data_IF_676698168887
#
_entry.id   IF_676698168887
#
_cell.length_a   1.000
_cell.length_b   1.000
_cell.length_c   1.000
_cell.angle_alpha   90.00
_cell.angle_beta   90.00
_cell.angle_gamma   90.00
#
_symmetry.space_group_name_H-M   'P 1'
#
loop_
_entity.id
_entity.type
_entity.pdbx_description
1 polymer ?
#
# COMPACT_ATOMS: atom_id res chain seq x y z
N UNK A 1 21.19 -14.27 -0.21
CA UNK A 1 19.80 -14.35 0.96
C UNK A 1 19.10 -15.62 0.48
N UNK A 2 18.49 -15.55 -0.79
CA UNK A 2 18.17 -17.03 -1.09
C UNK A 2 18.58 -18.13 -0.81
N UNK A 3 19.75 -17.98 -1.15
CA UNK A 3 21.05 -19.30 -0.98
C UNK A 3 20.85 -19.77 1.13
N UNK A 4 21.08 -18.68 1.48
CA UNK A 4 20.92 -18.84 2.80
C UNK A 4 19.76 -19.04 3.60
N UNK A 5 18.46 -19.08 3.24
CA UNK A 5 17.25 -19.03 3.30
C UNK A 5 16.88 -21.16 2.83
N UNK A 6 17.56 -21.28 1.63
CA UNK A 6 18.01 -22.89 1.18
C UNK A 6 18.52 -23.61 1.82
N UNK A 7 19.75 -22.93 2.81
CA UNK A 7 20.77 -23.87 3.69
C UNK A 7 19.76 -24.27 4.92
N UNK A 8 19.23 -22.76 5.88
CA UNK A 8 18.58 -22.87 6.61
C UNK A 8 17.39 -23.73 6.74
N UNK A 9 16.80 -24.13 5.76
CA UNK A 9 15.53 -24.84 5.91
C UNK A 9 15.85 -26.50 5.87
N UNK A 10 16.50 -26.40 4.96
CA UNK A 10 17.00 -28.05 5.01
C UNK A 10 18.10 -28.61 6.42
N UNK A 11 18.78 -27.56 7.50
CA UNK A 11 19.37 -27.77 8.57
C UNK A 11 18.15 -27.65 9.53
N UNK A 12 16.92 -26.83 9.40
CA UNK A 12 16.45 -26.96 10.34
C UNK A 12 14.61 -27.69 10.32
N UNK A 13 14.74 -28.42 9.37
CA UNK A 13 13.36 -29.20 8.47
C UNK A 13 12.30 -28.40 8.44
N UNK A 14 12.46 -27.18 8.11
CA UNK A 14 10.92 -26.05 7.79
C UNK A 14 10.86 -25.66 6.76
N UNK A 15 9.69 -25.12 6.19
CA UNK A 15 9.64 -24.53 4.77
C UNK A 15 10.47 -23.55 4.55
N UNK A 16 10.91 -23.34 3.92
CA UNK A 16 12.06 -21.75 3.32
C UNK A 16 11.10 -20.57 3.98
N UNK A 17 12.11 -19.46 4.55
CA UNK A 17 11.66 -18.55 4.66
C UNK A 17 11.76 -17.72 3.10
N UNK A 18 10.27 -17.00 2.60
CA UNK A 18 9.90 -16.17 1.56
C UNK A 18 11.24 -15.22 1.19
N UNK A 19 11.88 -14.46 0.01
CA UNK A 19 12.37 -13.33 -0.37
C UNK A 19 12.09 -12.90 -1.35
N UNK A 20 11.56 -11.54 -1.00
CA UNK A 20 10.26 -10.80 -2.35
C UNK A 20 10.98 -9.03 -2.11
N UNK A 21 10.78 -8.71 -3.28
CA UNK A 21 11.34 -7.41 -3.18
C UNK A 21 9.77 -6.58 -3.27
N UNK A 22 9.52 -5.02 -3.37
CA UNK A 22 9.11 -4.06 -3.65
C UNK A 22 9.96 -3.30 -4.61
N UNK A 23 9.37 -3.06 -5.86
CA UNK A 23 10.81 -2.52 -7.02
C UNK A 23 9.66 -1.17 -8.24
N UNK A 24 10.67 -0.78 -7.77
CA UNK A 24 10.33 0.65 -8.44
C UNK A 24 9.15 0.52 -10.18
N UNK A 25 8.45 1.75 -10.53
CA UNK A 25 8.01 1.36 -11.97
C UNK A 25 7.89 2.70 -12.80
N UNK A 26 8.72 3.32 -12.25
CA UNK A 26 9.55 4.57 -13.47
C UNK A 26 10.54 3.73 -13.93
N UNK A 27 10.79 3.95 -15.31
CA UNK A 27 11.49 3.29 -16.51
C UNK A 27 12.77 3.39 -16.21
N UNK A 28 13.04 4.99 -15.74
CA UNK A 28 14.74 5.51 -15.66
C UNK A 28 15.30 4.93 -13.92
N UNK A 29 14.24 4.24 -13.30
CA UNK A 29 14.56 3.33 -11.86
C UNK A 29 14.85 2.39 -12.23
N UNK A 30 13.91 2.06 -13.26
CA UNK A 30 14.05 0.15 -13.64
C UNK A 30 15.54 -0.01 -14.17
N UNK A 31 15.71 0.98 -15.24
CA UNK A 31 17.18 0.55 -16.03
C UNK A 31 17.97 0.60 -15.06
N UNK A 32 18.29 1.90 -14.63
CA UNK A 32 19.10 2.00 -13.44
C UNK A 32 19.49 0.82 -12.33
N UNK A 33 18.47 0.27 -11.83
CA UNK A 33 18.70 -0.24 -10.93
C UNK A 33 18.41 -2.11 -10.61
N UNK A 34 18.10 -2.70 -11.50
CA UNK A 34 17.32 -4.33 -11.98
C UNK A 34 18.56 -4.75 -12.97
N UNK A 35 18.82 -5.71 -12.55
CA UNK A 35 19.19 -6.82 -13.13
C UNK A 35 18.14 -7.99 -13.51
N UNK A 36 17.46 -7.73 -14.38
CA UNK A 36 15.71 -8.02 -14.52
C UNK A 36 15.44 -9.32 -14.41
N UNK A 37 16.00 -10.40 -15.05
CA UNK A 37 16.56 -11.75 -15.36
C UNK A 37 17.18 -12.50 -14.15
N UNK A 38 18.37 -12.22 -13.76
CA UNK A 38 18.87 -12.81 -12.94
C UNK A 38 18.08 -12.33 -11.39
N UNK A 39 17.66 -11.05 -11.06
CA UNK A 39 17.46 -10.94 -9.69
C UNK A 39 15.42 -11.86 -9.87
N UNK A 40 15.23 -11.89 -10.79
CA UNK A 40 13.65 -12.78 -11.15
C UNK A 40 14.01 -14.44 -10.47
N UNK A 41 15.20 -15.14 -10.85
CA UNK A 41 15.68 -16.34 -10.42
C UNK A 41 15.63 -16.84 -8.91
N UNK A 42 16.11 -15.75 -8.29
CA UNK A 42 16.01 -15.60 -6.63
C UNK A 42 14.88 -14.98 -5.68
N UNK A 43 14.18 -13.90 -6.11
CA UNK A 43 13.13 -13.30 -5.75
C UNK A 43 11.58 -14.91 -5.93
N UNK A 44 11.07 -14.79 -4.86
CA UNK A 44 9.69 -15.81 -4.95
C UNK A 44 8.84 -14.85 -5.58
N UNK A 45 8.95 -13.67 -5.56
CA UNK A 45 7.72 -12.64 -5.89
C UNK A 45 7.87 -10.97 -5.75
N UNK A 46 7.56 -10.49 -6.98
CA UNK A 46 7.99 -9.37 -7.39
C UNK A 46 6.69 -8.37 -7.28
N UNK A 47 6.98 -7.24 -5.80
CA UNK A 47 5.94 -6.53 -5.78
C UNK A 47 5.92 -5.16 -6.63
N UNK A 48 5.41 -5.51 -7.69
CA UNK A 48 5.67 -4.01 -8.71
C UNK A 48 5.30 -2.64 -7.77
N UNK A 49 5.50 -1.62 -7.37
CA UNK A 49 4.89 -0.48 -7.43
C UNK A 49 3.96 0.52 -8.24
N UNK A 50 3.08 -0.21 -8.82
CA UNK A 50 2.01 0.58 -10.27
C UNK A 50 1.90 1.72 -9.86
N UNK A 51 1.82 2.13 -9.15
CA UNK A 51 1.22 3.61 -8.24
C UNK A 51 2.54 4.66 -8.67
N UNK A 52 1.93 5.59 -7.42
CA UNK A 52 2.76 7.69 -7.38
C UNK A 52 3.24 7.33 -8.91
N UNK A 53 2.19 7.49 -9.52
CA UNK A 53 2.85 7.78 -11.14
C UNK A 53 2.62 8.60 -11.54
N UNK A 54 1.80 9.41 -10.84
CA UNK A 54 1.06 10.98 -10.86
C UNK A 54 1.49 11.68 -9.70
N UNK A 55 1.49 12.75 -9.56
CA UNK A 55 1.85 13.27 -8.03
C UNK A 55 1.96 15.24 -8.09
N UNK A 56 2.00 15.19 -7.01
CA UNK A 56 1.69 17.01 -7.30
C UNK A 56 3.56 18.21 -7.39
N UNK A 57 4.50 16.88 -7.50
CA UNK A 57 6.03 17.19 -8.35
C UNK A 57 5.77 17.24 -9.23
N UNK A 58 4.74 17.36 -10.34
CA UNK A 58 4.62 17.54 -11.66
C UNK A 58 4.44 18.69 -11.65
N UNK A 59 3.50 19.65 -11.04
CA UNK A 59 2.62 20.81 -11.58
C UNK A 59 1.59 20.74 -12.37
N UNK A 60 1.12 19.09 -12.62
CA UNK A 60 -0.64 19.64 -13.05
C UNK A 60 -0.97 18.45 -12.32
N UNK A 61 -2.46 17.98 -12.58
CA UNK A 61 -3.46 16.64 -11.95
C UNK A 61 -3.03 15.63 -13.18
N UNK A 62 -2.97 14.04 -12.34
CA UNK A 62 -3.20 13.30 -12.87
C UNK A 62 -2.91 11.98 -11.71
N UNK A 63 -3.59 11.07 -12.31
CA UNK A 63 -3.66 9.76 -11.84
C UNK A 63 -2.68 9.12 -10.91
N UNK A 64 -3.36 8.39 -9.78
CA UNK A 64 -1.97 7.82 -8.92
C UNK A 64 -1.46 6.47 -9.69
N UNK A 65 -2.85 5.78 -10.21
CA UNK A 65 -2.43 4.64 -10.57
C UNK A 65 -3.23 4.13 -11.79
N UNK A 66 -3.13 4.75 -13.19
CA UNK A 66 -3.93 5.13 -14.28
C UNK A 66 -3.70 3.68 -14.89
N UNK A 67 -4.62 2.43 -15.43
CA UNK A 67 -4.79 1.62 -15.50
C UNK A 67 -3.54 1.10 -16.94
N UNK A 68 -4.48 2.31 -18.18
CA UNK A 68 -3.68 3.07 -19.27
C UNK A 68 -3.18 4.68 -19.47
N UNK A 69 -2.47 4.69 -20.42
CA UNK A 69 -1.74 5.58 -21.05
C UNK A 69 -2.98 7.19 -21.30
N UNK A 70 -3.47 7.94 -20.46
CA UNK A 70 -3.96 9.51 -20.97
C UNK A 70 -4.37 9.64 -22.57
N UNK A 71 -4.97 10.03 -23.39
CA UNK A 71 -4.92 10.36 -24.70
C UNK A 71 -3.38 11.69 -24.92
N UNK A 72 -3.18 12.19 -23.89
CA UNK A 72 -1.98 13.45 -23.82
C UNK A 72 -0.65 12.99 -23.42
N UNK A 73 -0.76 11.85 -22.97
CA UNK A 73 0.27 11.25 -22.39
C UNK A 73 1.98 11.73 -23.87
N UNK A 74 2.45 12.09 -23.68
CA UNK A 74 3.77 11.98 -24.78
C UNK A 74 5.31 11.43 -24.56
N UNK A 75 5.95 11.15 -24.74
CA UNK A 75 7.36 10.88 -24.92
C UNK A 75 7.43 9.92 -23.58
N UNK A 76 8.52 10.10 -22.76
CA UNK A 76 8.12 9.46 -21.73
C UNK A 76 6.97 8.94 -20.55
N UNK A 77 5.77 9.78 -20.60
CA UNK A 77 4.90 10.30 -20.26
C UNK A 77 3.89 9.16 -20.63
N UNK A 78 4.13 8.60 -21.47
CA UNK A 78 3.14 7.08 -22.29
C UNK A 78 3.83 6.09 -21.05
N UNK A 79 4.64 5.77 -20.36
CA UNK A 79 5.14 4.75 -19.91
C UNK A 79 4.76 4.95 -18.44
N UNK A 80 3.67 5.97 -17.87
CA UNK A 80 3.32 6.20 -16.60
C UNK A 80 2.02 5.54 -16.64
N UNK A 81 1.94 4.17 -16.91
CA UNK A 81 0.81 3.74 -16.12
C UNK A 81 0.57 1.98 -16.02
N UNK A 82 -0.33 1.37 -15.05
CA UNK A 82 0.21 0.12 -14.88
C UNK A 82 0.41 -0.83 -15.76
N UNK A 83 -0.32 -0.84 -16.77
CA UNK A 83 0.04 -1.75 -18.20
C UNK A 83 1.23 -1.69 -18.95
N UNK A 84 1.86 -0.47 -18.97
CA UNK A 84 3.31 -0.22 -19.69
C UNK A 84 4.12 -1.44 -18.73
N UNK A 85 4.00 -0.57 -17.37
CA UNK A 85 5.20 -1.03 -16.15
C UNK A 85 5.37 -2.22 -16.29
N UNK A 86 4.36 -3.15 -16.00
CA UNK A 86 4.47 -4.76 -16.08
C UNK A 86 4.66 -5.07 -17.28
N UNK A 87 3.76 -4.78 -18.42
CA UNK A 87 4.64 -5.43 -18.92
C UNK A 87 6.00 -5.11 -19.80
N UNK A 88 6.70 -4.04 -18.86
CA UNK A 88 8.10 -3.82 -19.33
C UNK A 88 8.69 -4.37 -18.38
N UNK A 89 8.61 -5.06 -17.42
CA UNK A 89 9.25 -5.64 -16.37
C UNK A 89 9.21 -7.75 -16.87
N UNK A 90 7.79 -7.63 -17.60
CA UNK A 90 8.02 -9.08 -18.08
C UNK A 90 8.45 -9.06 -19.42
N UNK A 91 8.53 -8.25 -20.56
CA UNK A 91 9.45 -8.47 -21.46
C UNK A 91 10.66 -8.04 -21.19
N UNK A 92 11.43 -8.03 -20.62
CA UNK A 92 12.50 -7.68 -19.94
C UNK A 92 13.20 -8.59 -18.95
N UNK A 93 12.30 -10.09 -18.73
CA UNK A 93 13.08 -11.22 -18.26
C UNK A 93 12.36 -11.07 -17.26
N UNK A 94 11.46 -10.70 -16.39
CA UNK A 94 10.87 -11.39 -15.13
C UNK A 94 9.33 -11.98 -15.07
N UNK A 95 9.10 -13.32 -14.98
CA UNK A 95 8.02 -14.28 -15.05
C UNK A 95 6.56 -13.74 -14.44
N UNK A 96 6.01 -13.57 -15.78
CA UNK A 96 4.36 -12.86 -15.21
C UNK A 96 3.79 -13.74 -13.92
N UNK A 97 4.37 -14.99 -13.64
CA UNK A 97 3.37 -15.29 -12.38
C UNK A 97 4.34 -15.20 -10.93
N UNK A 98 6.13 -14.43 -11.35
CA UNK A 98 6.66 -14.08 -10.29
C UNK A 98 5.62 -12.65 -10.12
N UNK A 99 5.32 -11.97 -11.15
CA UNK A 99 4.69 -10.60 -11.11
C UNK A 99 3.86 -10.22 -9.97
N UNK A 100 3.38 -9.32 -9.32
CA UNK A 100 2.33 -8.92 -8.29
C UNK A 100 2.47 -7.62 -8.77
N UNK A 101 0.98 -7.06 -9.01
CA UNK A 101 0.57 -6.11 -9.38
C UNK A 101 0.41 -4.74 -8.25
N UNK A 102 0.56 -3.77 -8.09
CA UNK A 102 0.44 -2.98 -6.44
C UNK A 102 -0.76 -2.04 -7.05
N UNK A 103 -1.89 -2.29 -5.92
CA UNK A 103 -2.99 -1.54 -5.79
C UNK A 103 -2.98 -0.36 -4.79
N UNK A 104 -3.02 1.02 -5.49
CA UNK A 104 -3.40 1.81 -4.08
C UNK A 104 -3.91 2.14 -3.20
N UNK A 105 -4.92 1.83 -1.94
CA UNK A 105 -6.24 1.78 -1.35
C UNK A 105 -5.71 4.09 -0.73
N UNK A 106 -5.20 4.07 -1.61
CA UNK A 106 -4.81 5.97 -1.48
C UNK A 106 -4.66 6.67 -3.06
N UNK A 107 -5.26 8.05 -2.87
CA UNK A 107 -5.47 8.81 -4.05
C UNK A 107 -4.03 9.92 -3.52
N UNK A 108 -3.40 10.72 -4.73
CA UNK A 108 -3.43 11.77 -4.84
C UNK A 108 -4.15 12.92 -4.84
N UNK A 109 -3.42 14.09 -3.73
CA UNK A 109 -3.80 14.88 -4.05
C UNK A 109 -3.83 16.09 -4.63
N UNK A 110 -3.89 17.38 -5.08
CA UNK A 110 -3.60 18.28 -5.90
C UNK A 110 -4.70 19.66 -5.04
N UNK A 111 -3.48 20.94 -5.35
CA UNK A 111 -4.50 22.38 -5.67
C UNK A 111 -4.20 23.12 -7.19
N UNK A 112 -5.65 22.99 -7.39
CA UNK A 112 -5.58 23.59 -8.86
C UNK A 112 -5.55 24.90 -9.15
N UNK A 113 -4.78 25.55 -9.92
CA UNK A 113 -4.57 26.70 -10.42
C UNK A 113 -5.47 27.26 -10.75
N UNK A 114 -6.51 26.65 -11.62
CA UNK A 114 -7.84 26.81 -11.66
C UNK A 114 -9.03 26.11 -11.22
N UNK A 115 -9.97 26.46 -10.39
CA UNK A 115 -10.91 25.72 -9.74
C UNK A 115 -12.12 25.72 -11.15
N UNK A 116 -11.86 26.03 -12.13
CA UNK A 116 -13.09 25.70 -13.28
C UNK A 116 -12.04 24.87 -14.35
N UNK A 117 -11.07 24.45 -14.00
CA UNK A 117 -10.44 23.38 -14.81
C UNK A 117 -9.74 22.05 -13.87
N UNK A 118 -10.62 21.27 -14.12
CA UNK A 118 -10.97 20.30 -13.28
C UNK A 118 -10.23 18.97 -14.06
N UNK A 119 -10.26 19.15 -15.32
CA UNK A 119 -9.77 17.92 -15.83
C UNK A 119 -8.33 17.35 -15.73
N UNK A 120 -7.97 16.11 -15.93
CA UNK A 120 -6.86 15.46 -16.24
C UNK A 120 -5.72 16.41 -17.21
N UNK A 121 -4.31 16.79 -16.57
CA UNK A 121 -3.30 17.63 -16.55
C UNK A 121 -3.66 19.12 -16.56
N UNK A 122 -5.00 19.65 -15.64
CA UNK A 122 -4.62 20.86 -15.14
C UNK A 122 -3.89 21.01 -14.14
N UNK A 123 -3.81 22.59 -14.65
CA UNK A 123 -2.20 23.00 -13.73
C UNK A 123 -2.64 23.03 -12.29
N UNK A 124 -1.61 22.81 -11.81
CA UNK A 124 -1.59 22.45 -10.21
C UNK A 124 -0.70 23.75 -9.66
N UNK A 125 -1.26 24.08 -8.22
CA UNK A 125 -0.15 24.69 -7.73
C UNK A 125 0.88 24.42 -6.17
N UNK A 126 0.32 23.28 -6.34
CA UNK A 126 1.03 22.44 -5.12
C UNK A 126 0.01 20.84 -4.64
N UNK A 127 0.92 20.32 -3.65
CA UNK A 127 0.11 19.25 -3.15
C UNK A 127 -1.53 19.53 -2.43
N UNK A 128 -2.13 18.86 -2.31
CA UNK A 128 -3.95 18.83 -1.88
C UNK A 128 -3.27 19.04 -0.25
N UNK A 129 -4.41 19.54 0.72
CA UNK A 129 -4.48 19.56 1.91
C UNK A 129 -4.47 18.45 2.65
N UNK A 130 -3.55 17.89 3.85
CA UNK A 130 -3.06 16.68 4.78
C UNK A 130 -4.99 15.94 4.80
N UNK A 131 -4.89 14.70 4.45
CA UNK A 131 -6.09 14.37 5.45
C UNK A 131 -6.53 14.44 6.80
N UNK A 132 -7.30 14.30 7.55
CA UNK A 132 -7.58 14.73 8.94
C UNK A 132 -6.76 13.20 9.47
N UNK A 133 -6.43 12.26 9.20
CA UNK A 133 -5.89 11.24 9.90
C UNK A 133 -4.88 10.51 9.49
N UNK A 134 -4.33 10.83 7.75
CA UNK A 134 -3.32 10.07 7.01
C UNK A 134 -2.46 11.51 7.63
N UNK A 135 -2.86 13.01 7.88
CA UNK A 135 -1.74 14.08 7.78
C UNK A 135 -0.80 14.24 7.27
N UNK A 136 -0.84 13.49 5.82
CA UNK A 136 0.37 13.76 4.68
C UNK A 136 -0.04 15.13 3.68
N UNK A 137 0.20 16.05 3.37
CA UNK A 137 0.00 17.07 2.15
C UNK A 137 0.35 15.71 1.29
N UNK A 138 -1.01 15.87 0.01
CA UNK A 138 -0.39 15.32 -1.24
C UNK A 138 -1.10 14.47 -1.56
N UNK A 139 -1.59 13.33 0.32
CA UNK A 139 -1.91 12.23 0.00
C UNK A 139 -3.72 12.35 1.02
N UNK A 140 -4.21 11.03 0.17
CA UNK A 140 -5.59 10.80 1.34
C UNK A 140 -5.78 9.33 0.86
N UNK A 141 -6.32 8.73 2.49
CA UNK A 141 -6.83 7.37 2.03
C UNK A 141 -7.74 7.57 1.49
N UNK A 142 -8.08 6.07 1.02
CA UNK A 142 -9.28 5.61 0.43
C UNK A 142 -10.50 6.05 1.06
N UNK A 143 -10.53 6.01 2.54
CA UNK A 143 -11.98 6.31 3.65
C UNK A 143 -11.66 7.89 3.94
N UNK A 144 -11.26 8.62 3.70
CA UNK A 144 -10.82 10.19 3.57
C UNK A 144 -11.42 10.72 1.86
N UNK A 145 -10.80 10.12 1.12
CA UNK A 145 -11.62 10.35 -0.07
C UNK A 145 -13.03 9.94 -0.02
N UNK A 146 -13.52 9.05 0.73
CA UNK A 146 -14.75 8.82 0.60
C UNK A 146 -15.81 10.04 1.46
N UNK A 147 -14.50 10.30 2.57
CA UNK A 147 -15.34 11.11 3.20
C UNK A 147 -15.82 13.05 2.72
N UNK A 148 -14.43 13.27 1.48
CA UNK A 148 -14.55 14.07 0.41
C UNK A 148 -15.80 13.77 -0.43
N UNK A 149 -15.90 12.64 -1.11
CA UNK A 149 -17.33 12.64 -2.08
C UNK A 149 -18.75 12.48 -0.99
N UNK A 150 -18.96 12.44 0.52
CA UNK A 150 -20.01 12.72 1.40
C UNK A 150 -20.20 13.95 1.80
N UNK A 151 -19.13 14.69 1.39
CA UNK A 151 -19.46 16.15 1.81
C UNK A 151 -19.66 16.98 0.10
N UNK A 152 -19.57 16.28 -0.74
CA UNK A 152 -20.39 16.94 -1.78
C UNK A 152 -19.53 17.14 -3.05
N UNK A 153 -18.23 16.90 -2.82
CA UNK A 153 -17.15 16.67 -4.14
C UNK A 153 -17.86 15.88 -5.41
N UNK A 154 -17.77 16.58 -6.68
CA UNK A 154 -18.01 15.76 -7.83
C UNK A 154 -17.06 14.91 -7.96
N UNK A 155 -17.78 13.66 -8.27
CA UNK A 155 -17.15 12.39 -8.90
C UNK A 155 -17.21 12.56 -10.32
N UNK A 156 -15.79 12.13 -10.72
CA UNK A 156 -15.36 11.85 -12.38
C UNK A 156 -14.64 10.55 -12.72
N UNK A 157 -15.06 10.04 -14.06
CA UNK A 157 -14.97 8.93 -14.32
C UNK A 157 -13.69 9.25 -15.13
N UNK A 158 -12.57 8.88 -15.69
CA UNK A 158 -11.67 9.10 -16.79
C UNK A 158 -11.88 7.36 -17.61
N UNK A 159 -12.39 7.24 -18.50
CA UNK A 159 -12.38 6.41 -19.36
C UNK A 159 -11.47 5.61 -19.85
N UNK A 160 -10.27 6.68 -20.23
CA UNK A 160 -9.47 6.43 -21.23
C UNK A 160 -8.21 5.74 -20.19
N UNK A 161 -7.95 5.83 -19.00
CA UNK A 161 -6.92 5.79 -17.95
C UNK A 161 -8.00 4.30 -16.99
N UNK A 162 -9.42 4.00 -16.87
CA UNK A 162 -10.11 3.17 -15.97
C UNK A 162 -10.04 3.35 -14.60
N UNK A 163 -9.96 4.65 -14.13
CA UNK A 163 -9.83 5.08 -12.90
C UNK A 163 -10.77 6.25 -12.54
N UNK A 164 -11.21 6.33 -11.47
CA UNK A 164 -12.28 7.77 -10.66
C UNK A 164 -11.05 8.31 -10.37
N UNK A 165 -11.75 10.08 -10.62
CA UNK A 165 -10.79 11.26 -10.10
C UNK A 165 -11.89 12.14 -9.41
N UNK A 166 -11.68 12.72 -8.30
CA UNK A 166 -12.83 13.76 -7.56
C UNK A 166 -12.74 15.12 -7.41
N UNK A 167 -12.96 16.21 -7.75
CA UNK A 167 -13.06 17.57 -7.44
C UNK A 167 -13.67 18.14 -6.15
N UNK A 168 -13.83 19.15 -5.71
CA UNK A 168 -14.31 20.39 -5.05
C UNK A 168 -13.34 21.65 -5.13
N UNK A 169 -13.66 22.80 -5.23
CA UNK A 169 -13.26 23.74 -4.96
C UNK A 169 -12.20 23.79 -6.06
N UNK A 170 -11.05 24.21 -5.50
CA UNK A 170 -9.50 24.13 -5.60
C UNK A 170 -8.84 22.49 -5.40
N UNK A 171 -9.67 21.83 -4.84
CA UNK A 171 -9.38 20.54 -4.20
C UNK A 171 -9.40 19.49 -5.24
N UNK A 172 -8.24 19.12 -5.87
CA UNK A 172 -8.54 17.37 -7.04
C UNK A 172 -8.14 16.59 -6.26
N UNK A 173 -8.52 14.93 -6.40
CA UNK A 173 -7.53 14.12 -5.92
C UNK A 173 -7.96 12.89 -7.52
N UNK A 174 -6.80 12.04 -7.59
CA UNK A 174 -6.88 10.84 -8.36
C UNK A 174 -6.33 9.92 -7.34
N UNK A 175 -7.44 8.86 -7.64
CA UNK A 175 -7.47 7.83 -6.97
C UNK A 175 -7.98 6.48 -7.62
N UNK A 176 -8.26 5.38 -6.78
CA UNK A 176 -8.82 3.79 -7.02
C UNK A 176 -10.31 4.01 -6.57
N UNK A 177 -10.78 3.06 -6.41
CA UNK A 177 -12.48 2.69 -6.25
C UNK A 177 -12.95 1.42 -6.54
N UNK A 178 -13.73 0.92 -6.16
CA UNK A 178 -13.59 -0.65 -6.50
C UNK A 178 -14.39 -1.02 -7.82
N UNK A 179 -14.70 -0.13 -9.07
CA UNK A 179 -14.80 -0.23 -10.26
C UNK A 179 -13.78 -0.26 -10.63
N UNK A 180 -12.72 0.00 -10.83
CA UNK A 180 -10.80 0.52 -11.08
C UNK A 180 -10.11 -0.57 -10.41
N UNK A 181 -10.63 -0.99 -9.25
CA UNK A 181 -9.60 -2.44 -8.43
C UNK A 181 -10.71 -3.64 -9.55
N UNK A 182 -11.43 -3.51 -9.44
CA UNK A 182 -12.22 -4.93 -10.36
C UNK A 182 -11.73 -5.00 -12.17
N UNK A 183 -12.01 -3.94 -12.31
CA UNK A 183 -11.02 -3.40 -14.03
C UNK A 183 -9.79 -4.45 -13.87
N UNK A 184 -8.75 -3.71 -12.87
CA UNK A 184 -7.82 -3.65 -13.10
C UNK A 184 -7.42 -5.45 -12.66
N UNK A 185 -8.29 -5.68 -11.86
CA UNK A 185 -7.91 -7.52 -11.62
C UNK A 185 -8.62 -8.50 -12.38
N UNK A 186 -9.44 -7.66 -13.50
CA UNK A 186 -9.86 -8.18 -14.87
C UNK A 186 -8.82 -8.52 -15.66
N UNK A 187 -7.87 -7.32 -15.91
CA UNK A 187 -6.86 -6.71 -16.69
C UNK A 187 -5.62 -7.83 -16.03
N UNK A 188 -5.08 -7.58 -14.86
CA UNK A 188 -4.47 -8.90 -14.43
C UNK A 188 -4.29 -10.12 -14.62
N UNK A 189 -6.02 -10.76 -14.49
CA UNK A 189 -5.96 -12.14 -14.71
C UNK A 189 -6.28 -12.52 -16.34
N UNK A 190 -6.71 -11.36 -17.20
CA UNK A 190 -6.42 -12.09 -18.44
C UNK A 190 -4.45 -11.63 -18.87
N UNK A 191 -3.62 -11.24 -18.13
CA UNK A 191 -2.73 -11.24 -18.49
C UNK A 191 -1.87 -12.00 -17.77
N UNK A 192 -1.97 -13.06 -17.31
CA UNK A 192 -1.38 -13.70 -16.50
C UNK A 192 -0.39 -13.78 -15.60
N UNK A 193 -0.67 -12.18 -14.92
CA UNK A 193 0.41 -11.92 -13.14
C UNK A 193 0.02 -12.47 -12.23
N UNK A 194 1.02 -12.68 -11.30
CA UNK A 194 0.95 -13.83 -10.41
C UNK A 194 -0.10 -13.24 -9.19
N UNK A 195 -0.64 -12.39 -9.00
CA UNK A 195 -1.52 -11.55 -8.08
C UNK A 195 -0.94 -9.53 -8.00
N UNK A 196 -1.94 -9.92 -6.70
CA UNK A 196 -2.19 -8.36 -6.56
C UNK A 196 -1.55 -8.23 -4.63
N UNK A 197 -0.94 -7.00 -4.86
CA UNK A 197 -0.49 -6.29 -3.59
C UNK A 197 -0.92 -5.29 -3.37
N UNK A 198 -1.07 -5.29 -2.43
CA UNK A 198 -1.72 -4.00 -1.73
C UNK A 198 -1.26 -2.93 -0.80
N UNK A 199 -1.19 -1.16 -0.94
CA UNK A 199 -0.65 -0.67 -0.47
C UNK A 199 -1.62 0.41 -0.10
N UNK A 200 -2.17 0.59 1.45
CA UNK A 200 -1.92 -0.29 2.14
C UNK A 200 -3.28 -1.03 3.17
N UNK A 201 -3.52 -1.91 3.96
CA UNK A 201 -4.57 -2.48 4.39
C UNK A 201 -5.15 -1.35 5.29
N UNK A 202 -4.98 -0.33 6.20
CA UNK A 202 -5.31 0.44 7.13
C UNK A 202 -5.52 1.77 6.29
N UNK A 203 -5.43 2.05 4.79
CA UNK A 203 -5.60 3.01 3.82
C UNK A 203 -7.60 2.81 3.25
N UNK A 204 -7.56 1.29 3.16
CA UNK A 204 -9.02 0.73 2.65
C UNK A 204 -9.73 1.37 4.14
N UNK A 205 -11.45 1.24 3.92
CA UNK A 205 -12.45 1.26 4.69
C UNK A 205 -12.08 0.17 5.58
N UNK A 206 -11.63 -0.11 6.50
CA UNK A 206 -11.61 -1.24 7.01
C UNK A 206 -12.68 -1.45 8.43
N UNK A 207 -13.13 -0.15 8.56
CA UNK A 207 -14.57 -0.34 9.57
C UNK A 207 -16.09 -0.14 8.66
N UNK A 208 -15.83 -0.03 7.01
CA UNK A 208 -16.97 0.05 6.60
C UNK A 208 -17.86 1.35 6.42
N UNK A 209 -17.64 2.54 7.60
CA UNK A 209 -18.53 3.67 7.94
C UNK A 209 -18.14 4.64 7.03
N UNK A 210 -16.80 4.76 6.65
CA UNK A 210 -16.53 6.06 5.89
C UNK A 210 -17.33 6.04 4.20
N UNK A 211 -17.28 4.75 3.63
CA UNK A 211 -17.58 4.47 2.11
C UNK A 211 -18.86 3.84 1.91
N UNK A 212 -19.42 2.98 3.20
CA UNK A 212 -20.46 2.62 3.14
C UNK A 212 -20.88 1.32 1.94
N UNK A 213 -19.83 0.82 2.05
CA UNK A 213 -19.30 -0.06 0.88
C UNK A 213 -19.12 -1.50 1.49
N UNK A 214 -19.23 -1.75 3.00
CA UNK A 214 -19.09 -3.26 3.64
C UNK A 214 -17.54 -2.86 4.35
N UNK A 215 -16.68 -3.52 4.78
CA UNK A 215 -15.59 -3.57 5.65
C UNK A 215 -14.75 -3.80 4.16
N UNK A 216 -13.22 -3.41 4.26
CA UNK A 216 -12.25 -3.75 3.68
C UNK A 216 -12.99 -3.45 2.01
N UNK A 217 -13.50 -2.31 1.49
CA UNK A 217 -14.59 -2.67 0.20
C UNK A 217 -13.26 -3.08 -0.99
N UNK A 218 -12.38 -2.41 -0.71
CA UNK A 218 -11.53 -2.72 -2.08
C UNK A 218 -10.84 -4.11 -2.44
N UNK A 219 -9.94 -4.26 -0.98
CA UNK A 219 -9.70 -5.40 -0.71
C UNK A 219 -10.32 -6.59 -0.82
N UNK A 220 -11.66 -6.72 -0.50
CA UNK A 220 -12.51 -7.40 -0.83
C UNK A 220 -13.10 -7.79 -2.18
N UNK A 221 -13.45 -6.82 -2.60
CA UNK A 221 -13.42 -6.20 -4.49
C UNK A 221 -11.85 -7.32 -5.12
N UNK A 222 -10.64 -7.32 -4.60
CA UNK A 222 -9.54 -8.39 -5.38
C UNK A 222 -10.16 -9.89 -4.59
N UNK A 223 -10.27 -9.76 -3.50
CA UNK A 223 -10.21 -11.33 -3.25
C UNK A 223 -11.49 -12.04 -3.79
N UNK A 224 -12.68 -11.46 -3.85
CA UNK A 224 -13.42 -11.68 -4.75
C UNK A 224 -13.28 -11.82 -6.24
N UNK A 225 -12.72 -10.94 -6.82
CA UNK A 225 -12.20 -10.90 -8.58
C UNK A 225 -11.04 -12.14 -8.85
N UNK A 226 -10.13 -12.13 -8.15
CA UNK A 226 -9.05 -13.53 -7.73
C UNK A 226 -10.10 -14.71 -7.94
N UNK A 227 -11.16 -14.47 -7.46
CA UNK A 227 -11.43 -16.06 -6.83
C UNK A 227 -11.44 -16.82 -5.82
N UNK A 228 -11.03 -16.01 -4.33
CA UNK A 228 -10.26 -15.97 -3.30
C UNK A 228 -11.26 -16.43 -2.07
N UNK A 229 -12.51 -16.04 -2.22
CA UNK A 229 -13.83 -16.07 -1.47
C UNK A 229 -13.66 -17.51 -0.79
N UNK A 230 -13.69 -18.32 -1.44
CA UNK A 230 -14.02 -19.89 -1.51
C UNK A 230 -12.35 -20.52 -0.38
N UNK A 231 -11.37 -19.85 -0.37
CA UNK A 231 -10.15 -20.18 0.21
C UNK A 231 -10.02 -20.22 1.60
N UNK A 232 -9.49 -21.52 1.90
CA UNK A 232 -9.22 -21.80 3.05
C UNK A 232 -9.01 -20.91 4.26
N UNK A 233 -10.02 -20.91 5.25
CA UNK A 233 -9.56 -20.17 6.48
C UNK A 233 -9.99 -20.58 7.67
N UNK A 234 -9.53 -21.51 8.04
CA UNK A 234 -8.97 -22.76 9.57
C UNK A 234 -8.07 -22.14 10.34
N UNK A 235 -8.29 -21.84 11.47
CA UNK A 235 -6.65 -22.22 12.34
C UNK A 235 -6.01 -23.15 11.98
N UNK A 236 -4.68 -23.29 12.24
CA UNK A 236 -3.82 -24.42 11.80
C UNK A 236 -4.29 -25.56 13.31
N UNK A 237 -4.33 -26.76 12.88
CA UNK A 237 -4.35 -27.91 13.74
C UNK A 237 -3.90 -27.94 15.14
N UNK A 238 -2.25 -27.24 15.25
CA UNK A 238 -1.67 -26.79 16.00
C UNK A 238 -1.32 -24.85 15.98
N UNK A 239 -1.45 -24.40 17.25
CA UNK A 239 -0.89 -23.36 17.70
C UNK A 239 0.03 -22.99 17.12
N UNK A 240 0.80 -21.58 15.68
CA UNK A 240 2.02 -21.43 15.40
C UNK A 240 3.09 -20.79 17.04
N UNK A 241 3.99 -21.58 17.28
CA UNK A 241 4.55 -20.52 17.89
C UNK A 241 5.13 -19.31 17.86
N UNK A 242 5.12 -18.18 18.71
CA UNK A 242 5.68 -16.70 18.42
C UNK A 242 7.03 -17.36 17.98
N UNK A 243 7.81 -16.21 17.09
CA UNK A 243 9.07 -16.55 16.48
C UNK A 243 9.86 -15.89 17.25
N UNK A 244 9.56 -14.77 18.02
CA UNK A 244 10.10 -14.06 19.18
C UNK A 244 9.03 -14.30 20.64
N UNK A 245 10.35 -15.14 21.28
CA UNK A 245 9.97 -15.74 22.48
C UNK A 245 9.50 -13.96 23.38
N UNK A 246 8.40 -14.26 23.93
CA UNK A 246 7.96 -13.20 25.13
C UNK A 246 9.19 -12.91 25.84
N UNK A 247 9.67 -12.07 26.29
CA UNK A 247 10.52 -11.26 27.42
C UNK A 247 10.28 -12.47 28.24
N UNK A 248 11.55 -13.00 29.10
CA UNK A 248 10.99 -13.80 29.85
C UNK A 248 11.09 -13.52 31.09
N UNK A 249 9.82 -12.51 31.97
CA UNK A 249 10.45 -11.63 33.37
C UNK A 249 11.15 -12.81 34.57
N UNK A 250 12.46 -12.74 34.62
CA UNK A 250 13.41 -13.53 35.18
C UNK A 250 12.87 -12.09 36.59
N UNK A 251 11.95 -13.01 37.40
CA UNK A 251 11.99 -11.84 38.55
C UNK A 251 12.94 -12.92 39.70
N UNK A 252 14.18 -12.36 39.37
CA UNK A 252 15.50 -12.87 40.04
C UNK A 252 15.72 -12.18 41.74
N UNK A 253 14.98 -12.57 42.50
CA UNK A 253 14.88 -11.77 43.92
C UNK A 253 15.95 -12.59 44.32
N UNK A 254 16.73 -11.57 44.11
CA UNK A 254 18.07 -12.18 44.89
C UNK A 254 18.90 -10.46 45.55
N UNK A 255 18.58 -9.89 46.71
CA UNK A 255 18.94 -8.91 47.04
C UNK A 255 20.72 -8.88 47.59
N UNK A 256 21.08 -7.92 47.41
CA UNK A 256 22.42 -6.91 48.04
C UNK A 256 22.89 -6.48 47.36
N UNK A 257 23.26 -5.12 48.04
CA UNK A 257 23.75 -4.47 48.05
C UNK A 257 25.02 -3.64 47.16
N UNK A 258 24.55 -2.03 46.97
CA UNK A 258 25.60 -1.28 46.70
C UNK A 258 25.97 -0.32 45.20
N UNK A 259 25.52 1.24 45.30
CA UNK A 259 26.32 1.92 44.91
C UNK A 259 26.68 2.11 43.33
N UNK A 260 26.05 2.97 42.76
CA UNK A 260 26.66 3.48 41.41
C UNK A 260 25.46 4.51 40.82
N UNK A 261 25.45 5.78 41.00
CA UNK A 261 24.84 6.93 41.04
C UNK A 261 24.59 7.32 39.26
N UNK A 262 22.96 7.83 39.18
CA UNK A 262 23.24 8.37 37.50
C UNK A 262 21.77 8.42 37.48
N UNK A 263 20.78 9.03 37.78
CA UNK A 263 19.92 9.73 36.71
C UNK A 263 18.20 8.75 36.75
N UNK A 264 17.54 8.47 37.54
CA UNK A 264 15.98 8.26 37.97
C UNK A 264 15.15 9.57 37.44
N UNK A 265 14.68 9.53 36.21
CA UNK A 265 13.18 9.85 35.84
C UNK A 265 12.20 8.87 35.91
N UNK A 266 11.91 9.24 36.91
CA UNK A 266 10.69 8.24 37.75
C UNK A 266 9.35 8.65 37.55
N UNK A 267 9.02 8.14 35.85
CA UNK A 267 7.11 8.16 35.55
C UNK A 267 6.43 7.86 36.01
N UNK A 268 5.57 8.50 36.96
CA UNK A 268 4.40 8.13 37.13
C UNK A 268 3.50 8.35 36.04
N UNK A 269 2.48 7.20 36.06
CA UNK A 269 1.42 6.95 34.93
C UNK A 269 1.46 5.59 34.05
N UNK A 270 0.39 5.26 33.38
CA UNK A 270 0.36 4.29 32.44
C UNK A 270 1.77 3.54 31.84
N UNK A 271 2.22 4.71 31.63
CA UNK A 271 3.48 3.65 30.72
C UNK A 271 4.57 3.17 31.62
N UNK A 272 4.60 3.72 33.02
CA UNK A 272 6.04 3.14 33.60
C UNK A 272 6.26 1.82 34.26
N UNK A 273 7.47 1.67 33.74
CA UNK A 273 7.85 0.34 34.04
C UNK A 273 7.46 -0.40 32.85
N UNK A 274 6.54 -0.25 31.68
CA UNK A 274 6.23 -0.73 30.59
C UNK A 274 7.09 -0.62 29.02
N UNK A 275 7.22 -2.00 29.22
CA UNK A 275 7.98 -1.66 27.87
C UNK A 275 7.59 -1.57 26.40
N UNK A 276 8.14 -1.14 25.47
CA UNK A 276 7.80 -0.16 24.26
C UNK A 276 6.47 -1.24 23.67
N UNK A 277 5.43 -0.29 23.08
CA UNK A 277 4.67 -0.95 22.80
C UNK A 277 3.37 -0.45 22.45
N UNK A 278 2.25 -0.65 21.84
CA UNK A 278 0.72 -0.19 21.89
C UNK A 278 -0.45 -1.00 22.98
N UNK A 279 -0.34 -0.04 23.60
CA UNK A 279 -1.70 -0.74 24.56
C UNK A 279 -3.28 -0.04 24.64
N UNK A 280 -3.81 -0.74 24.49
CA UNK A 280 -5.40 -0.82 23.98
C UNK A 280 -5.47 0.06 25.54
N UNK A 281 -6.85 1.32 25.49
CA UNK A 281 -7.32 1.76 26.93
C UNK A 281 -8.79 0.81 27.19
N UNK A 282 -8.18 0.22 28.36
CA UNK A 282 -9.37 -0.68 29.21
C UNK A 282 -10.93 -0.58 28.41
N UNK A 283 -10.94 0.60 28.25
CA UNK A 283 -12.45 1.24 28.26
C UNK A 283 -12.69 1.67 26.85
N UNK A 284 -11.68 1.69 25.71
CA UNK A 284 -12.05 2.12 24.66
C UNK A 284 -11.23 1.02 23.50
N UNK A 285 -12.01 0.29 22.80
CA UNK A 285 -11.84 -0.19 21.85
C UNK A 285 -10.41 0.35 20.63
N UNK A 286 -10.87 1.23 20.18
CA UNK A 286 -10.39 2.07 19.07
C UNK A 286 -9.30 3.36 20.09
N UNK A 287 -8.37 3.51 20.97
CA UNK A 287 -7.52 4.12 21.42
C UNK A 287 -6.54 3.25 22.18
N UNK A 288 -5.51 3.49 21.96
CA UNK A 288 -4.06 2.91 22.37
C UNK A 288 -3.29 4.02 23.09
N UNK A 289 -2.40 3.48 24.32
CA UNK A 289 -1.45 4.76 24.90
C UNK A 289 0.03 4.10 24.10
#
# INVERSE_FOLDING_TARGET
MREAFEQEAKQINKPRLMVTAAVAAGISNIQSGYEIPQLSQYLDYIHVMTYDLYGPWEGYTGENSPLYKYPTDTGSNAYLNVDYVMNYWKDNGAPAEKLIVGFPTYGHTFILSNPSNTGIGAATSGAGPAGPYTRESGTWAYYEICTFLKNGATQEWDDPQEVPYAYQGNVWVGYDNVKSFDIKAQWLKHNKFGGAMVWAIDLDDFTGTFCNQGKFPLISTLKKALSLQSASCTAPAQPIEPITAAPSGSRSSSGNGSSGSGGSSGGSGFCAGKANGLYPVANNRNAFW
#
